data_IF_520028257667
#
_entry.id   IF_520028257667
#
_cell.length_a   1.000
_cell.length_b   1.000
_cell.length_c   1.000
_cell.angle_alpha   90.00
_cell.angle_beta   90.00
_cell.angle_gamma   90.00
#
_symmetry.space_group_name_H-M   'P 1'
#
loop_
_entity.id
_entity.type
_entity.pdbx_description
1 polymer ?
#
# COMPACT_ATOMS: atom_id res chain seq x y z
N UNK A 1 -20.09 3.14 -25.89
CA UNK A 1 -20.48 3.71 -24.69
C UNK A 1 -19.35 3.37 -23.95
N UNK A 2 -18.09 3.70 -23.32
CA UNK A 2 -17.07 3.82 -22.70
C UNK A 2 -17.56 3.83 -21.08
N UNK A 3 -17.21 2.51 -20.32
CA UNK A 3 -18.05 2.43 -19.17
C UNK A 3 -16.55 3.05 -17.92
N UNK A 4 -16.11 4.76 -18.20
CA UNK A 4 -15.20 5.56 -17.81
C UNK A 4 -15.81 6.80 -17.14
N UNK A 5 -17.28 6.44 -16.01
CA UNK A 5 -17.40 7.52 -15.54
C UNK A 5 -17.87 6.93 -14.15
N UNK A 6 -17.95 6.20 -13.17
CA UNK A 6 -17.18 6.08 -11.79
C UNK A 6 -16.60 6.50 -10.96
N UNK A 7 -16.75 7.32 -9.75
CA UNK A 7 -15.87 8.07 -9.16
C UNK A 7 -14.64 6.74 -8.45
N UNK A 8 -13.78 7.36 -8.77
CA UNK A 8 -12.38 6.06 -7.57
C UNK A 8 -13.03 6.92 -6.58
N UNK A 9 -12.66 5.74 -5.28
CA UNK A 9 -12.69 5.64 -4.07
C UNK A 9 -11.32 6.58 -3.46
N UNK A 10 -11.74 7.82 -2.89
CA UNK A 10 -9.98 8.71 -2.70
C UNK A 10 -8.84 8.24 -2.04
N UNK A 11 -7.81 8.42 -2.70
CA UNK A 11 -6.46 7.43 -2.52
C UNK A 11 -5.88 8.32 -1.39
N UNK A 12 -6.63 9.71 -0.81
CA UNK A 12 -5.88 10.35 -0.54
C UNK A 12 -5.27 9.66 1.12
N UNK A 13 -6.71 8.78 1.81
CA UNK A 13 -5.65 8.41 2.86
C UNK A 13 -4.82 7.54 2.88
N UNK A 14 -4.62 6.38 1.75
CA UNK A 14 -3.32 5.54 1.66
C UNK A 14 -2.13 6.70 1.22
N UNK A 15 -2.38 7.93 0.73
CA UNK A 15 -0.76 8.62 0.52
C UNK A 15 -0.58 9.26 1.85
N UNK A 16 -1.31 9.81 2.28
CA UNK A 16 -0.97 9.86 4.27
C UNK A 16 -0.49 9.44 4.74
N UNK A 17 -1.18 8.15 5.00
CA UNK A 17 -0.74 6.54 5.48
C UNK A 17 0.91 6.26 5.33
N UNK A 18 0.92 6.52 3.94
CA UNK A 18 2.11 6.01 3.77
C UNK A 18 3.18 7.11 3.89
N UNK A 19 2.63 8.44 3.45
CA UNK A 19 3.71 9.49 4.02
C UNK A 19 3.90 9.49 6.07
N UNK A 20 3.06 9.67 6.34
CA UNK A 20 3.47 9.23 7.56
C UNK A 20 4.21 7.95 8.22
N UNK A 21 3.92 6.64 7.89
CA UNK A 21 4.61 5.50 7.69
C UNK A 21 6.64 5.92 7.49
N UNK A 22 6.39 6.39 6.25
CA UNK A 22 7.83 6.62 5.48
C UNK A 22 8.65 7.63 6.73
N UNK A 23 7.61 9.26 7.02
CA UNK A 23 8.49 9.71 7.78
C UNK A 23 9.14 9.26 8.99
N UNK A 24 8.11 8.84 9.54
CA UNK A 24 8.82 7.93 10.68
C UNK A 24 9.92 6.71 10.81
N UNK A 25 10.58 6.26 9.58
CA UNK A 25 11.18 5.42 9.57
C UNK A 25 12.36 6.34 8.65
N UNK A 26 12.15 7.47 7.70
CA UNK A 26 13.20 8.14 7.98
C UNK A 26 13.68 9.23 8.39
N UNK A 27 12.84 9.50 10.20
CA UNK A 27 13.61 10.16 10.86
C UNK A 27 14.20 9.17 12.42
N UNK A 28 13.60 8.10 12.38
CA UNK A 28 14.41 6.93 12.79
C UNK A 28 15.62 7.15 12.48
N UNK A 29 16.04 6.39 11.04
CA UNK A 29 16.94 6.56 10.22
C UNK A 29 18.13 7.64 9.96
N UNK A 30 17.52 8.84 10.26
CA UNK A 30 18.21 9.50 10.50
C UNK A 30 18.95 9.94 12.04
N UNK A 31 18.02 10.15 12.95
CA UNK A 31 18.74 9.72 14.23
C UNK A 31 19.51 8.67 14.47
N UNK A 32 19.65 7.97 13.67
CA UNK A 32 20.29 6.78 13.75
C UNK A 32 20.17 6.01 14.87
N UNK A 33 18.56 6.01 15.27
CA UNK A 33 18.19 5.12 16.21
C UNK A 33 16.92 3.76 15.39
N UNK A 34 16.95 2.63 16.44
CA UNK A 34 16.66 1.96 15.70
C UNK A 34 15.54 1.84 15.62
N UNK A 35 14.45 1.44 14.65
CA UNK A 35 13.05 1.47 14.90
C UNK A 35 12.61 0.03 15.78
N UNK A 36 12.27 0.59 17.06
CA UNK A 36 11.24 -0.57 17.62
C UNK A 36 10.87 -1.48 16.63
N UNK A 37 10.79 -2.66 16.96
CA UNK A 37 9.83 -3.66 16.33
C UNK A 37 8.48 -3.19 16.01
N UNK A 38 7.46 -2.75 16.79
CA UNK A 38 6.19 -2.26 16.34
C UNK A 38 5.80 -1.25 15.18
N UNK A 39 7.02 -0.10 15.21
CA UNK A 39 7.00 0.96 14.59
C UNK A 39 7.09 0.26 12.69
N UNK A 40 8.01 -0.76 12.80
CA UNK A 40 8.82 -1.23 11.58
C UNK A 40 7.33 -2.20 11.07
N UNK A 41 6.30 -2.67 12.02
CA UNK A 41 5.01 -3.80 11.95
C UNK A 41 3.92 -2.75 11.61
N UNK A 42 4.19 -1.41 12.44
CA UNK A 42 3.27 -0.37 11.84
C UNK A 42 3.50 0.19 10.40
N UNK A 43 4.46 0.24 10.03
CA UNK A 43 4.72 0.78 8.71
C UNK A 43 5.15 -0.36 7.59
N UNK A 44 5.00 -1.48 7.34
CA UNK A 44 4.52 -2.49 6.82
C UNK A 44 3.26 -2.44 6.90
N UNK A 45 2.45 -2.27 7.68
CA UNK A 45 0.75 -3.30 7.67
C UNK A 45 -0.19 -1.79 7.25
N UNK A 46 0.60 -0.41 7.97
CA UNK A 46 -0.36 0.87 8.06
C UNK A 46 -0.73 1.24 6.72
N UNK A 47 0.35 0.83 5.65
CA UNK A 47 -0.43 1.11 4.00
C UNK A 47 -1.21 -0.01 3.25
N UNK A 48 -0.97 -1.41 4.05
CA UNK A 48 -1.98 -2.06 3.93
C UNK A 48 -3.07 -2.09 4.10
N UNK A 49 -3.03 -1.77 5.54
CA UNK A 49 -5.14 -1.33 6.02
C UNK A 49 -5.67 0.06 5.36
N UNK A 50 -4.34 0.97 4.78
CA UNK A 50 -5.44 1.81 3.77
C UNK A 50 -5.75 1.85 2.61
N UNK A 51 -4.70 0.53 1.67
CA UNK A 51 -5.00 -0.11 1.04
C UNK A 51 -6.50 -1.02 0.71
N UNK A 52 -6.57 -1.28 1.63
CA UNK A 52 -7.47 -2.54 2.02
C UNK A 52 -8.90 -1.79 2.42
N UNK A 53 -8.96 -0.59 3.05
CA UNK A 53 -10.19 0.64 3.52
C UNK A 53 -10.44 0.70 2.03
N UNK A 54 -9.20 1.58 1.23
CA UNK A 54 -10.30 2.41 -0.42
C UNK A 54 -10.55 0.87 -0.77
N UNK A 55 -9.90 -0.27 -1.11
CA UNK A 55 -10.03 -1.00 -1.93
C UNK A 55 -11.60 -1.47 -1.58
N UNK A 56 -12.52 -1.62 -0.34
CA UNK A 56 -13.60 -1.80 0.18
C UNK A 56 -14.53 -0.62 -0.16
N UNK A 57 -14.06 0.52 -0.46
CA UNK A 57 -15.17 1.57 -0.86
C UNK A 57 -15.16 1.88 -2.41
N UNK A 58 -14.18 1.49 -3.00
CA UNK A 58 -14.14 1.47 -4.18
C UNK A 58 -14.83 0.67 -4.98
N UNK A 59 -14.80 -0.81 -4.34
CA UNK A 59 -15.63 -1.61 -4.84
C UNK A 59 -17.16 -1.29 -4.41
N UNK A 60 -17.37 -0.88 -3.29
CA UNK A 60 -18.77 -0.44 -2.92
C UNK A 60 -19.40 0.41 -3.86
N UNK A 61 -18.56 1.76 -4.21
CA UNK A 61 -18.75 2.57 -5.20
C UNK A 61 -19.10 1.99 -6.53
N UNK A 62 -18.57 1.26 -7.09
CA UNK A 62 -18.41 0.21 -8.24
C UNK A 62 -19.55 -0.94 -8.70
N UNK A 63 -20.29 -0.89 -6.90
CA UNK A 63 -21.44 -2.14 -7.47
C UNK A 63 -20.81 -3.54 -7.51
N UNK A 64 -19.27 -3.69 -7.33
CA UNK A 64 -18.65 -4.66 -7.50
C UNK A 64 -18.92 -5.78 -6.42
N UNK A 65 -19.52 -6.98 -6.90
CA UNK A 65 -19.16 -8.14 -5.94
C UNK A 65 -17.95 -8.30 -5.59
N UNK A 66 -17.53 -8.53 -4.23
CA UNK A 66 -16.58 -8.98 -3.62
C UNK A 66 -16.27 -10.52 -3.46
N UNK A 67 -15.45 -11.08 -3.28
CA UNK A 67 -15.69 -11.98 -2.72
C UNK A 67 -15.86 -12.51 -1.67
N UNK A 68 -16.36 -13.09 -0.69
CA UNK A 68 -16.33 -13.46 0.28
C UNK A 68 -14.74 -13.14 1.08
N UNK A 69 -14.92 -12.55 2.12
CA UNK A 69 -14.16 -11.60 2.76
C UNK A 69 -12.64 -11.20 1.77
N UNK A 70 -12.97 -10.48 0.68
CA UNK A 70 -12.10 -9.73 0.12
C UNK A 70 -11.22 -9.49 0.65
N UNK A 71 -11.24 -8.76 1.60
CA UNK A 71 -10.57 -8.05 2.94
C UNK A 71 -8.72 -8.91 3.35
N UNK A 72 -9.86 -10.06 3.92
CA UNK A 72 -8.95 -11.47 4.25
C UNK A 72 -7.89 -11.77 3.28
N UNK A 73 -8.18 -11.65 1.91
CA UNK A 73 -7.81 -12.37 0.74
C UNK A 73 -6.21 -11.40 0.57
N UNK A 74 -7.06 -9.94 0.77
CA UNK A 74 -5.76 -9.00 0.55
C UNK A 74 -4.63 -8.84 1.57
N UNK A 75 -5.20 -9.72 2.56
CA UNK A 75 -3.98 -9.49 3.63
C UNK A 75 -2.86 -10.84 3.07
N UNK A 76 -3.11 -11.97 2.96
CA UNK A 76 -2.22 -12.68 2.34
C UNK A 76 -1.74 -12.68 0.59
N UNK A 77 -2.29 -12.35 -0.05
CA UNK A 77 -2.49 -12.34 -1.77
C UNK A 77 -3.10 -11.17 -2.28
N UNK A 78 -2.15 -9.87 -1.60
CA UNK A 78 -2.93 -8.85 -2.32
C UNK A 78 -1.42 -8.34 -3.58
N UNK A 79 -0.58 -9.38 -3.58
CA UNK A 79 0.59 -8.43 -5.08
C UNK A 79 -0.17 -9.20 -6.47
N UNK A 80 -0.92 -10.04 -6.42
CA UNK A 80 -1.46 -10.97 -7.23
C UNK A 80 -3.20 -10.22 -7.33
N UNK A 81 -3.94 -10.08 -6.34
CA UNK A 81 -5.49 -9.82 -5.96
C UNK A 81 -5.51 -8.23 -6.21
N UNK A 82 -4.60 -7.29 -5.91
CA UNK A 82 -4.40 -5.40 -6.28
C UNK A 82 -4.61 -5.72 -7.99
N UNK A 83 -3.47 -5.88 -8.62
CA UNK A 83 -4.05 -5.97 -10.17
C UNK A 83 -5.17 -7.07 -10.95
N UNK A 84 -5.46 -8.14 -10.32
CA UNK A 84 -6.40 -8.64 -10.45
C UNK A 84 -7.81 -8.29 -10.44
N UNK A 85 -7.90 -7.24 -9.19
CA UNK A 85 -9.06 -6.17 -8.95
C UNK A 85 -8.83 -5.25 -10.21
N UNK A 86 -7.89 -4.69 -10.10
CA UNK A 86 -7.52 -3.47 -11.16
C UNK A 86 -7.93 -3.91 -12.46
N UNK A 87 -7.40 -4.84 -12.95
CA UNK A 87 -7.98 -5.37 -14.49
C UNK A 87 -9.62 -5.69 -14.81
N UNK A 88 -9.87 -6.46 -13.32
CA UNK A 88 -11.55 -7.05 -13.43
C UNK A 88 -12.60 -5.62 -12.83
N UNK A 89 -11.85 -4.30 -12.73
CA UNK A 89 -12.72 -3.51 -12.71
C UNK A 89 -12.67 -2.06 -13.46
N UNK A 90 -11.68 -2.15 -14.25
CA UNK A 90 -10.98 -0.78 -15.16
C UNK A 90 -10.70 -1.63 -17.10
N UNK A 91 -10.02 -2.97 -16.80
CA UNK A 91 -9.61 -3.25 -17.80
C UNK A 91 -8.21 -3.07 -18.02
N UNK A 92 -7.50 -3.37 -18.69
CA UNK A 92 -5.86 -3.36 -19.35
C UNK A 92 -5.58 -1.90 -18.46
N UNK A 93 -6.14 -0.71 -18.54
CA UNK A 93 -5.97 0.12 -18.43
C UNK A 93 -6.06 0.74 -16.54
N UNK A 94 -6.51 -0.39 -15.63
CA UNK A 94 -6.05 -0.53 -14.32
C UNK A 94 -4.62 -0.53 -14.34
N UNK A 95 -4.18 -1.28 -14.81
CA UNK A 95 -2.37 -2.02 -14.01
C UNK A 95 -1.74 -0.76 -13.93
N UNK A 96 -2.27 0.42 -14.37
CA UNK A 96 -1.06 1.43 -13.53
C UNK A 96 -1.23 1.78 -12.19
N UNK A 97 -2.76 2.16 -11.97
CA UNK A 97 -2.89 2.47 -10.73
C UNK A 97 -2.97 0.92 -9.60
N UNK A 98 -2.64 -0.13 -9.94
CA UNK A 98 -2.70 -1.37 -9.20
C UNK A 98 -0.98 -1.20 -9.00
N UNK A 99 -0.26 -0.81 -9.49
CA UNK A 99 1.22 -0.57 -9.63
C UNK A 99 1.38 0.41 -8.91
N UNK A 100 1.12 1.59 -9.00
CA UNK A 100 1.29 2.69 -7.85
C UNK A 100 0.67 2.60 -6.51
N UNK A 101 -0.51 1.38 -6.07
CA UNK A 101 -0.48 1.12 -5.05
C UNK A 101 0.16 0.30 -4.05
N UNK A 102 0.50 -0.70 -5.35
CA UNK A 102 1.72 -1.66 -4.77
C UNK A 102 3.19 -1.15 -4.12
N UNK A 103 3.69 0.25 -5.57
CA UNK A 103 4.82 0.54 -4.94
C UNK A 103 4.57 1.67 -3.37
N UNK A 104 3.48 2.49 -3.70
CA UNK A 104 3.00 2.76 -2.25
C UNK A 104 3.14 2.03 -1.14
N UNK A 105 2.44 0.43 -1.14
CA UNK A 105 2.33 -0.33 0.06
C UNK A 105 4.31 -0.34 0.50
N UNK A 106 4.95 -0.59 -0.72
CA UNK A 106 6.29 -0.99 -0.22
C UNK A 106 7.45 -0.36 0.11
N UNK A 107 7.10 1.20 0.09
CA UNK A 107 7.33 2.45 0.14
C UNK A 107 8.33 2.66 1.55
N UNK A 108 7.74 2.44 2.26
CA UNK A 108 8.00 2.12 3.88
C UNK A 108 8.90 1.58 4.24
N UNK A 109 8.89 -0.10 3.75
CA UNK A 109 9.85 -1.14 3.69
C UNK A 109 11.11 -1.04 2.98
N UNK A 110 10.68 -0.35 1.78
CA UNK A 110 11.96 -0.10 1.05
C UNK A 110 13.05 1.25 1.99
N UNK A 111 12.44 2.04 2.25
CA UNK A 111 13.39 3.11 3.60
C UNK A 111 14.03 2.25 4.29
N UNK A 112 12.85 1.69 5.18
CA UNK A 112 13.44 0.51 6.29
C UNK A 112 14.97 -0.21 5.93
N UNK A 113 14.84 -0.67 4.55
CA UNK A 113 15.55 -1.46 4.60
C UNK A 113 17.22 -1.02 3.71
N UNK A 114 16.68 0.29 3.12
CA UNK A 114 17.89 0.89 2.67
C UNK A 114 18.36 1.58 3.68
N UNK A 115 17.94 2.25 5.04
CA UNK A 115 18.78 2.44 6.28
C UNK A 115 19.62 1.22 7.05
N UNK A 116 18.75 0.09 6.93
CA UNK A 116 19.92 -0.92 7.24
C UNK A 116 20.80 -1.62 6.75
N UNK A 117 21.04 -1.44 5.46
CA UNK A 117 21.99 -1.54 4.12
C UNK A 117 23.09 -0.70 4.33
N UNK A 118 22.49 0.48 5.16
CA UNK A 118 23.68 1.87 4.91
C UNK A 118 23.96 2.05 6.49
N UNK A 119 23.85 0.93 7.50
CA UNK A 119 24.45 0.94 8.73
C UNK A 119 25.24 -0.23 8.59
N UNK A 120 24.68 -0.59 7.82
CA UNK A 120 26.00 -2.38 7.88
C UNK A 120 27.41 -1.51 7.03
N UNK A 121 27.08 -0.65 5.87
CA UNK A 121 28.54 -0.19 5.67
C UNK A 121 29.19 0.77 6.11
N UNK A 122 28.72 1.60 7.23
CA UNK A 122 29.26 2.05 7.83
C UNK A 122 29.80 1.83 9.20
N UNK A 123 29.89 0.61 9.46
CA UNK A 123 30.23 0.04 10.99
C UNK A 123 31.47 -1.13 10.21
N UNK A 124 31.46 -1.35 9.15
CA UNK A 124 32.73 -1.88 8.64
C UNK A 124 34.07 -0.86 8.19
#
# INVERSE_FOLDING_TARGET
MTASGLPTASLRPLFITVGICSAFLILYGILGIEPRPFIRVVAALGPLVATISWLRADARARRVELVHDMGLFLWLAWPALLPWYAIRTRGRHGLPLALLIMLAILTPSLIGVAFEIARQFRVR
#
